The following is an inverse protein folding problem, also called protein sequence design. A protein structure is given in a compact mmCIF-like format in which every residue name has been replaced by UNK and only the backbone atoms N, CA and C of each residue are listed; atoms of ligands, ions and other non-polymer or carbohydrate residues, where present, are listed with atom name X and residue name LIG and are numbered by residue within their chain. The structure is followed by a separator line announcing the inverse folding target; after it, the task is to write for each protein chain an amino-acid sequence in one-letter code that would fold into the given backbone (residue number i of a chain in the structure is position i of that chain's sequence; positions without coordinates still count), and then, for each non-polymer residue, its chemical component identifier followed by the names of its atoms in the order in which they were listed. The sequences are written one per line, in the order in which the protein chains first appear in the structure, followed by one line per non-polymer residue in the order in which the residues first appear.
data_IF_186997639209
#
_entry.id   IF_186997639209
#
_cell.length_a   1.000
_cell.length_b   1.000
_cell.length_c   1.000
_cell.angle_alpha   90.00
_cell.angle_beta   90.00
_cell.angle_gamma   90.00
#
_symmetry.space_group_name_H-M   'P 1'
#
loop_
_entity.id
_entity.type
_entity.pdbx_description
1 polymer ?
#
# COMPACT_ATOMS: atom_id res chain seq x y z
N UNK A 1 33.83 -52.16 -48.18
CA UNK A 1 32.58 -51.51 -47.87
C UNK A 1 32.62 -50.46 -46.66
N UNK A 2 33.76 -50.50 -45.50
CA UNK A 2 33.83 -49.81 -44.91
C UNK A 2 32.58 -49.22 -44.02
N UNK A 3 31.81 -50.51 -43.34
CA UNK A 3 30.53 -49.61 -42.62
C UNK A 3 30.43 -49.62 -41.19
N UNK A 4 29.66 -48.90 -40.97
CA UNK A 4 29.69 -48.94 -39.35
C UNK A 4 29.44 -50.32 -38.59
N UNK A 5 30.64 -50.32 -37.85
CA UNK A 5 30.68 -51.83 -36.83
C UNK A 5 29.71 -51.46 -36.38
N UNK A 6 28.68 -50.60 -35.55
CA UNK A 6 27.23 -50.44 -34.82
C UNK A 6 25.91 -50.67 -35.36
N UNK A 7 26.20 -49.49 -36.84
CA UNK A 7 25.04 -48.98 -37.11
C UNK A 7 24.65 -49.98 -38.37
N UNK A 8 25.27 -50.85 -38.94
CA UNK A 8 25.23 -51.48 -40.18
C UNK A 8 24.96 -53.12 -40.00
N UNK A 9 24.26 -54.31 -40.59
CA UNK A 9 23.96 -55.04 -40.80
C UNK A 9 24.69 -56.18 -41.55
N UNK A 10 25.60 -55.33 -42.40
CA UNK A 10 26.38 -56.03 -43.26
C UNK A 10 26.43 -54.77 -45.28
N UNK A 11 26.64 -55.61 -45.61
CA UNK A 11 27.62 -54.97 -47.42
C UNK A 11 26.69 -55.43 -47.93
N UNK A 12 25.67 -54.49 -49.56
CA UNK A 12 25.47 -55.35 -49.95
C UNK A 12 25.93 -55.59 -51.68
N UNK A 13 26.14 -56.17 -52.46
CA UNK A 13 26.75 -56.71 -53.56
C UNK A 13 26.79 -55.49 -54.35
N UNK A 14 26.39 -54.15 -53.90
CA UNK A 14 27.16 -53.37 -55.11
C UNK A 14 28.01 -52.58 -53.97
N UNK A 15 29.07 -51.81 -54.71
CA UNK A 15 30.17 -51.32 -54.54
C UNK A 15 30.05 -50.18 -53.53
N UNK A 16 30.21 -50.53 -52.20
CA UNK A 16 29.81 -49.48 -51.56
C UNK A 16 28.68 -48.88 -50.41
N UNK A 17 27.49 -49.56 -50.74
CA UNK A 17 25.97 -49.24 -50.31
C UNK A 17 26.54 -50.40 -48.89
N UNK A 18 26.13 -49.75 -47.55
CA UNK A 18 25.59 -50.68 -46.25
C UNK A 18 24.22 -50.84 -45.86
N UNK A 19 23.93 -51.80 -45.17
CA UNK A 19 22.94 -52.26 -44.47
C UNK A 19 22.67 -51.62 -43.51
N UNK A 20 21.79 -50.52 -43.27
CA UNK A 20 21.92 -49.90 -41.85
C UNK A 20 20.58 -50.85 -40.95
N UNK A 21 21.03 -50.32 -39.57
CA UNK A 21 20.06 -50.98 -38.82
C UNK A 21 19.14 -49.80 -38.57
N UNK A 22 17.78 -50.46 -37.71
CA UNK A 22 16.95 -49.29 -36.86
C UNK A 22 17.62 -48.11 -36.46
N UNK A 23 17.26 -46.75 -36.94
CA UNK A 23 17.83 -45.44 -36.09
C UNK A 23 19.39 -45.41 -36.81
N UNK A 24 20.18 -46.00 -37.77
CA UNK A 24 21.12 -45.23 -38.46
C UNK A 24 20.86 -44.97 -39.97
N UNK A 25 21.60 -43.91 -40.22
CA UNK A 25 21.31 -43.63 -41.68
C UNK A 25 22.96 -43.21 -42.40
N UNK A 26 23.49 -42.96 -43.83
CA UNK A 26 24.02 -42.47 -44.35
C UNK A 26 24.91 -43.65 -45.45
N UNK A 27 25.17 -43.82 -46.63
CA UNK A 27 25.89 -44.69 -46.86
C UNK A 27 26.55 -46.13 -46.51
N UNK A 28 27.71 -45.81 -45.53
CA UNK A 28 28.03 -46.10 -44.44
C UNK A 28 27.28 -46.66 -42.99
N UNK A 29 26.05 -46.26 -42.61
CA UNK A 29 25.63 -46.41 -41.75
C UNK A 29 25.83 -45.24 -40.40
N UNK A 30 27.16 -44.40 -40.63
CA UNK A 30 27.48 -43.47 -40.34
C UNK A 30 26.85 -42.43 -39.64
N UNK A 31 25.83 -42.55 -39.34
CA UNK A 31 25.24 -41.02 -39.20
C UNK A 31 23.79 -41.32 -38.30
N UNK A 32 22.91 -40.89 -37.74
CA UNK A 32 21.84 -40.95 -36.92
C UNK A 32 20.52 -40.85 -37.92
N UNK A 33 19.75 -41.69 -37.82
CA UNK A 33 18.15 -41.45 -38.79
C UNK A 33 17.27 -40.68 -38.06
N UNK A 34 16.51 -39.74 -39.73
CA UNK A 34 15.88 -38.61 -38.68
C UNK A 34 14.97 -39.38 -37.70
N UNK A 35 14.81 -38.55 -36.25
CA UNK A 35 14.44 -39.05 -35.52
C UNK A 35 15.12 -39.82 -34.25
N UNK A 36 15.94 -39.94 -34.72
CA UNK A 36 17.13 -40.63 -33.48
C UNK A 36 18.66 -39.47 -33.44
N UNK A 37 19.36 -39.35 -32.25
CA UNK A 37 20.32 -38.61 -32.10
C UNK A 37 21.76 -39.41 -31.55
N UNK A 38 22.53 -39.53 -31.19
CA UNK A 38 23.59 -39.73 -30.96
C UNK A 38 23.82 -39.82 -29.45
N UNK A 39 24.14 -40.91 -29.16
CA UNK A 39 25.03 -41.69 -27.64
C UNK A 39 25.89 -41.14 -27.45
N UNK A 40 26.80 -40.23 -26.89
CA UNK A 40 27.69 -39.82 -26.52
C UNK A 40 29.19 -40.57 -25.92
N UNK A 41 27.91 -41.84 -25.05
CA UNK A 41 28.79 -43.01 -24.10
C UNK A 41 28.83 -43.89 -24.78
N UNK A 42 27.85 -44.41 -25.99
CA UNK A 42 28.10 -45.57 -26.34
C UNK A 42 28.53 -45.24 -28.03
N UNK A 43 28.42 -44.40 -28.48
CA UNK A 43 28.23 -44.43 -29.96
C UNK A 43 27.13 -44.91 -30.92
N UNK A 44 25.80 -45.14 -30.07
CA UNK A 44 24.92 -45.71 -30.40
C UNK A 44 23.57 -44.65 -30.87
N UNK A 45 22.61 -44.39 -31.70
CA UNK A 45 21.60 -43.79 -32.04
C UNK A 45 20.03 -44.01 -31.15
N UNK A 46 20.23 -43.17 -30.32
CA UNK A 46 18.89 -43.36 -29.29
C UNK A 46 17.87 -42.42 -30.15
N UNK A 47 16.36 -42.82 -30.08
CA UNK A 47 15.22 -42.51 -30.38
C UNK A 47 14.59 -41.37 -29.86
N UNK A 48 14.34 -39.91 -30.50
CA UNK A 48 14.20 -38.75 -30.00
C UNK A 48 13.21 -38.89 -29.15
N UNK A 49 12.21 -39.74 -29.52
CA UNK A 49 10.89 -39.65 -28.66
C UNK A 49 9.95 -38.47 -28.17
N UNK A 50 10.04 -37.84 -29.54
CA UNK A 50 9.42 -36.59 -29.31
C UNK A 50 7.88 -36.66 -28.74
N UNK A 51 7.17 -35.71 -28.35
CA UNK A 51 5.69 -35.60 -28.08
C UNK A 51 4.91 -35.40 -29.29
N UNK A 52 3.91 -36.45 -29.84
CA UNK A 52 3.51 -36.21 -30.87
C UNK A 52 2.43 -34.51 -30.71
N UNK A 53 1.50 -34.83 -29.97
CA UNK A 53 0.74 -33.69 -29.52
C UNK A 53 1.70 -31.72 -29.40
N UNK A 54 2.80 -32.38 -28.49
CA UNK A 54 3.56 -30.93 -28.26
C UNK A 54 4.80 -30.62 -28.84
N UNK A 55 5.31 -31.56 -29.76
CA UNK A 55 6.82 -31.24 -30.80
C UNK A 55 6.10 -30.80 -32.01
N UNK A 56 6.78 -30.21 -32.73
CA UNK A 56 6.84 -29.99 -34.34
C UNK A 56 6.67 -31.02 -35.33
N UNK A 57 7.79 -32.12 -34.58
CA UNK A 57 7.94 -33.36 -35.63
C UNK A 57 8.33 -34.16 -34.60
N UNK A 58 9.04 -35.29 -35.50
CA UNK A 58 9.85 -36.55 -34.11
C UNK A 58 11.24 -36.24 -34.08
N UNK A 59 11.87 -35.40 -35.15
CA UNK A 59 13.31 -34.74 -34.63
C UNK A 59 13.90 -34.10 -33.75
N UNK A 60 14.98 -34.38 -33.22
CA UNK A 60 15.45 -33.57 -31.87
C UNK A 60 17.09 -32.96 -33.17
N UNK A 61 17.92 -32.16 -31.87
CA UNK A 61 19.04 -32.34 -32.21
C UNK A 61 20.11 -33.46 -31.58
N UNK A 62 21.69 -33.39 -31.61
CA UNK A 62 21.98 -34.08 -31.64
C UNK A 62 22.41 -34.64 -29.54
N UNK A 63 21.69 -33.35 -28.76
CA UNK A 63 21.50 -33.56 -27.30
C UNK A 63 20.11 -34.14 -27.26
N UNK A 64 19.45 -34.40 -28.41
CA UNK A 64 18.49 -35.46 -27.97
C UNK A 64 16.63 -34.08 -27.94
N UNK A 65 16.99 -32.76 -27.67
CA UNK A 65 15.96 -31.95 -27.19
C UNK A 65 14.70 -31.87 -28.64
N UNK A 66 13.70 -31.83 -28.34
CA UNK A 66 12.81 -32.13 -29.04
C UNK A 66 12.18 -30.91 -29.98
N UNK A 67 11.93 -29.88 -30.84
CA UNK A 67 11.48 -28.50 -31.23
C UNK A 67 9.85 -28.23 -30.62
N UNK A 68 9.85 -27.90 -29.73
CA UNK A 68 8.39 -27.60 -29.03
C UNK A 68 7.36 -26.91 -29.78
N UNK A 69 6.37 -26.82 -29.84
CA UNK A 69 5.47 -25.84 -30.04
C UNK A 69 5.06 -25.13 -29.02
N UNK A 70 4.52 -23.66 -29.97
CA UNK A 70 4.12 -22.57 -28.47
C UNK A 70 3.52 -22.98 -26.97
N UNK A 71 3.95 -23.10 -26.15
CA UNK A 71 3.32 -23.15 -24.83
C UNK A 71 3.88 -24.64 -24.39
N UNK A 72 4.83 -25.23 -24.98
CA UNK A 72 5.16 -26.86 -24.60
C UNK A 72 6.54 -26.39 -24.25
N UNK A 73 6.86 -27.01 -23.60
CA UNK A 73 8.44 -27.05 -23.06
C UNK A 73 9.28 -28.61 -22.79
N UNK A 74 10.47 -28.35 -22.09
CA UNK A 74 10.94 -29.80 -21.59
C UNK A 74 11.71 -30.59 -22.62
N UNK A 75 12.47 -31.71 -22.50
CA UNK A 75 12.94 -32.41 -23.55
C UNK A 75 12.13 -32.99 -24.51
N UNK A 76 11.52 -33.31 -24.60
CA UNK A 76 10.47 -33.86 -25.26
C UNK A 76 9.19 -33.72 -25.59
N UNK A 77 9.12 -32.47 -24.94
CA UNK A 77 7.56 -31.40 -25.36
C UNK A 77 6.71 -31.70 -24.88
N UNK A 78 6.59 -32.39 -23.96
CA UNK A 78 5.69 -33.44 -23.19
C UNK A 78 5.42 -32.63 -21.94
N UNK A 79 5.37 -31.49 -21.53
CA UNK A 79 4.91 -30.44 -20.51
C UNK A 79 4.57 -29.08 -20.89
N UNK A 80 3.62 -28.35 -20.64
CA UNK A 80 3.27 -27.02 -20.39
C UNK A 80 4.50 -26.10 -20.32
N UNK A 81 4.54 -25.10 -20.76
CA UNK A 81 5.55 -23.95 -20.18
C UNK A 81 5.08 -23.37 -19.37
N UNK A 82 5.68 -22.31 -19.05
CA UNK A 82 5.32 -21.20 -17.79
C UNK A 82 4.35 -19.99 -18.80
N UNK A 83 3.59 -19.85 -18.02
CA UNK A 83 2.45 -18.97 -18.90
C UNK A 83 1.23 -20.07 -19.49
N UNK A 84 1.56 -20.87 -19.32
CA UNK A 84 0.56 -21.92 -20.09
C UNK A 84 0.13 -23.27 -18.83
N UNK A 85 -0.89 -24.13 -18.47
CA UNK A 85 -1.31 -24.96 -18.37
C UNK A 85 -2.30 -26.21 -18.65
N UNK A 86 -2.23 -27.30 -18.50
CA UNK A 86 -3.09 -28.53 -19.36
C UNK A 86 -4.26 -28.01 -19.02
N UNK A 87 -5.17 -28.27 -20.23
CA UNK A 87 -6.68 -28.43 -20.15
C UNK A 87 -6.84 -29.51 -21.99
N UNK A 88 -7.42 -30.63 -21.32
CA UNK A 88 -8.12 -31.93 -22.10
C UNK A 88 -6.84 -32.25 -23.05
N UNK A 89 -5.59 -32.73 -22.17
CA UNK A 89 -4.43 -32.92 -22.99
C UNK A 89 -3.33 -32.16 -24.35
N UNK A 90 -3.91 -30.58 -23.93
CA UNK A 90 -3.06 -29.93 -24.75
C UNK A 90 -2.86 -28.49 -23.80
N UNK A 91 -2.18 -27.64 -24.01
CA UNK A 91 -1.41 -26.66 -23.37
C UNK A 91 -2.43 -25.39 -23.72
N UNK A 92 -2.98 -24.60 -22.84
CA UNK A 92 -3.85 -23.56 -22.70
C UNK A 92 -3.00 -22.18 -22.34
N UNK A 93 -3.04 -20.98 -22.77
CA UNK A 93 -2.56 -19.75 -21.70
C UNK A 93 -3.29 -19.76 -20.68
N UNK A 94 -2.68 -19.09 -19.52
CA UNK A 94 -3.11 -18.74 -18.21
C UNK A 94 -4.17 -17.47 -18.12
N UNK A 95 -5.35 -17.49 -18.24
CA UNK A 95 -6.15 -16.77 -18.07
C UNK A 95 -6.63 -15.76 -16.87
N UNK A 96 -5.51 -15.32 -16.55
CA UNK A 96 -5.38 -14.10 -15.52
C UNK A 96 -5.93 -12.91 -15.33
N UNK A 97 -6.84 -12.55 -16.06
CA UNK A 97 -7.43 -11.26 -16.69
C UNK A 97 -6.08 -10.23 -16.75
N UNK A 98 -5.06 -10.74 -17.06
CA UNK A 98 -4.52 -9.65 -16.99
C UNK A 98 -3.32 -9.03 -15.85
N UNK A 99 -3.78 -10.02 -14.84
CA UNK A 99 -3.59 -9.60 -13.46
C UNK A 99 -2.18 -10.20 -13.42
N UNK A 100 -2.23 -11.54 -13.58
CA UNK A 100 -0.89 -12.00 -13.57
C UNK A 100 -0.62 -12.97 -15.08
N UNK A 101 0.91 -13.12 -14.84
CA UNK A 101 1.23 -14.05 -16.66
C UNK A 101 1.44 -15.16 -15.96
N UNK A 102 1.58 -15.96 -14.84
CA UNK A 102 2.07 -17.47 -14.20
C UNK A 102 0.45 -17.72 -13.47
N UNK A 103 0.22 -19.26 -13.94
CA UNK A 103 -0.62 -19.94 -12.77
C UNK A 103 0.04 -21.40 -13.16
N UNK A 104 -0.96 -22.02 -12.13
CA UNK A 104 -0.34 -23.53 -11.66
C UNK A 104 -0.85 -24.50 -13.12
N UNK A 105 0.30 -25.05 -13.61
CA UNK A 105 0.53 -25.97 -15.03
C UNK A 105 -0.46 -27.36 -15.16
N UNK A 106 -0.82 -27.75 -13.58
CA UNK A 106 -2.13 -28.83 -13.98
C UNK A 106 -3.81 -28.26 -14.21
N UNK A 107 -3.72 -27.00 -13.51
CA UNK A 107 -5.39 -26.49 -12.69
C UNK A 107 -5.47 -24.82 -13.52
N UNK A 108 -4.76 -24.38 -14.09
CA UNK A 108 -5.20 -23.19 -14.31
C UNK A 108 -4.90 -21.72 -13.38
N UNK A 109 -4.75 -22.28 -12.16
CA UNK A 109 -5.39 -21.38 -10.80
C UNK A 109 -3.80 -20.49 -10.67
N UNK A 110 -4.40 -18.97 -11.34
CA UNK A 110 -3.01 -17.57 -11.20
C UNK A 110 -2.30 -17.48 -9.69
N UNK A 111 -1.17 -17.41 -10.41
CA UNK A 111 -0.37 -17.45 -8.94
C UNK A 111 -0.06 -15.81 -8.88
N UNK A 112 0.07 -15.13 -7.69
CA UNK A 112 0.46 -14.18 -7.40
C UNK A 112 0.03 -13.10 -8.09
N UNK A 113 -1.63 -12.93 -7.90
CA UNK A 113 -2.82 -11.99 -8.91
C UNK A 113 -1.96 -10.57 -8.38
N UNK A 114 -2.10 -9.35 -8.97
CA UNK A 114 -1.48 -8.27 -8.51
C UNK A 114 -3.18 -7.72 -8.83
N UNK A 115 -2.25 -6.29 -8.84
CA UNK A 115 -3.12 -4.92 -8.38
C UNK A 115 -4.33 -5.42 -7.22
N UNK A 116 -3.95 -5.71 -6.13
CA UNK A 116 -4.95 -6.15 -5.36
C UNK A 116 -6.31 -7.08 -5.70
N UNK A 117 -5.83 -7.77 -6.74
CA UNK A 117 -6.69 -8.75 -7.14
C UNK A 117 -6.77 -10.35 -6.41
N UNK A 118 -7.68 -11.15 -6.67
CA UNK A 118 -7.71 -12.53 -5.73
C UNK A 118 -8.91 -13.34 -6.43
N UNK A 119 -8.71 -14.78 -6.65
CA UNK A 119 -9.84 -15.69 -7.16
C UNK A 119 -9.46 -16.44 -8.23
N UNK A 120 -9.66 -17.12 -8.44
CA UNK A 120 -8.63 -18.80 -9.60
C UNK A 120 -8.38 -17.64 -10.85
N UNK A 121 -8.55 -17.08 -11.32
CA UNK A 121 -8.10 -15.78 -12.55
C UNK A 121 -7.73 -15.05 -12.57
N UNK A 122 -7.67 -14.55 -10.94
CA UNK A 122 -7.04 -12.89 -10.63
C UNK A 122 -8.87 -11.91 -10.93
N UNK A 123 -9.79 -12.71 -10.83
CA UNK A 123 -11.28 -11.97 -11.09
C UNK A 123 -11.90 -11.49 -10.31
N UNK A 124 -11.46 -11.93 -8.84
CA UNK A 124 -12.40 -10.71 -7.55
C UNK A 124 -10.95 -9.93 -7.47
N UNK A 125 -11.72 -8.82 -6.79
CA UNK A 125 -10.98 -7.99 -5.47
C UNK A 125 -10.51 -8.52 -4.40
N UNK A 126 -9.22 -7.70 -3.57
CA UNK A 126 -8.95 -8.77 -2.53
C UNK A 126 -10.02 -7.77 -1.62
N UNK A 127 -10.30 -8.73 -0.25
CA UNK A 127 -11.35 -8.09 0.84
C UNK A 127 -10.46 -6.84 0.77
N UNK A 128 -11.17 -5.80 1.00
CA UNK A 128 -11.04 -4.57 1.61
C UNK A 128 -10.78 -3.29 0.06
N UNK A 129 -10.83 -4.06 -0.71
CA UNK A 129 -10.68 -3.46 -1.91
C UNK A 129 -12.43 -3.84 -2.78
N UNK A 130 -12.47 -2.61 -3.72
CA UNK A 130 -14.02 -2.86 -4.33
C UNK A 130 -12.95 -2.58 -6.21
N UNK A 131 -14.11 -3.21 -6.93
CA UNK A 131 -14.05 -2.98 -8.17
C UNK A 131 -14.33 -1.86 -8.80
N UNK A 132 -13.95 -0.92 -9.38
CA UNK A 132 -14.31 0.10 -10.39
C UNK A 132 -13.93 -0.11 -11.84
N UNK A 133 -14.80 0.17 -12.65
CA UNK A 133 -14.31 -0.41 -13.92
C UNK A 133 -13.32 -2.02 -14.42
N UNK A 134 -12.14 -1.81 -14.40
CA UNK A 134 -11.34 -2.50 -14.54
C UNK A 134 -9.87 -2.61 -13.41
N UNK A 135 -10.20 -2.00 -12.07
CA UNK A 135 -9.40 -1.92 -11.51
C UNK A 135 -9.76 -2.13 -9.98
N UNK A 136 -8.96 -2.39 -8.84
CA UNK A 136 -9.17 -2.56 -7.27
C UNK A 136 -8.72 -1.48 -6.77
N UNK A 137 -9.88 -0.67 -6.31
CA UNK A 137 -9.65 0.39 -5.50
C UNK A 137 -9.43 0.33 -4.25
N UNK A 138 -8.86 0.51 -2.80
CA UNK A 138 -8.78 0.89 -1.59
C UNK A 138 -10.12 1.08 -1.27
N UNK A 139 -11.25 0.10 -0.09
CA UNK A 139 -12.04 0.59 0.11
C UNK A 139 -12.15 2.11 0.83
N UNK A 140 -13.24 3.55 0.34
CA UNK A 140 -12.69 4.37 1.76
C UNK A 140 -13.29 4.01 2.76
N UNK A 141 -12.93 3.37 3.97
CA UNK A 141 -14.07 2.65 5.29
C UNK A 141 -12.31 2.88 6.27
N UNK A 142 -12.63 3.41 6.95
CA UNK A 142 -11.78 3.85 8.38
C UNK A 142 -11.24 2.81 8.89
N UNK A 143 -10.23 2.28 8.80
CA UNK A 143 -9.26 1.15 9.43
C UNK A 143 -10.01 0.49 11.17
N UNK A 144 -10.01 2.10 11.82
CA UNK A 144 -10.14 2.27 13.14
C UNK A 144 -11.86 1.41 12.85
N UNK A 145 -12.82 2.57 12.67
CA UNK A 145 -14.08 2.47 12.80
C UNK A 145 -14.94 1.45 11.78
N UNK A 146 -14.20 0.78 11.17
CA UNK A 146 -14.98 -0.25 10.27
C UNK A 146 -14.03 -1.78 9.90
N UNK A 147 -15.34 -2.54 9.86
CA UNK A 147 -14.36 -3.59 9.34
C UNK A 147 -13.45 -3.75 8.20
N UNK A 148 -13.80 -2.62 7.53
CA UNK A 148 -12.61 -2.40 6.05
C UNK A 148 -13.28 -2.29 5.04
N UNK A 149 -14.34 -3.16 4.83
CA UNK A 149 -14.87 -4.34 3.55
C UNK A 149 -15.94 -2.96 3.12
N UNK A 150 -16.27 -2.73 1.75
CA UNK A 150 -17.46 -1.96 1.06
C UNK A 150 -17.81 -2.90 0.07
N UNK A 151 -19.28 -2.33 -0.22
CA UNK A 151 -20.07 -3.09 -1.39
C UNK A 151 -20.55 -1.23 -2.34
N UNK A 152 -20.39 -1.48 -3.48
CA UNK A 152 -21.11 -0.79 -4.38
C UNK A 152 -22.29 -1.18 -4.75
N UNK A 153 -22.98 -0.20 -4.48
CA UNK A 153 -24.99 -0.85 -5.84
C UNK A 153 -24.60 -0.36 -6.62
N UNK A 154 -25.28 -1.07 -7.52
CA UNK A 154 -25.92 -0.37 -9.00
C UNK A 154 -26.74 0.81 -9.66
N UNK A 155 -25.54 1.58 -9.63
CA UNK A 155 -26.02 3.27 -9.79
C UNK A 155 -25.17 4.11 -8.63
N UNK A 156 -24.80 3.52 -7.59
CA UNK A 156 -23.87 4.31 -7.21
C UNK A 156 -22.35 4.68 -7.97
N UNK A 157 -21.93 5.42 -7.53
CA UNK A 157 -20.68 6.06 -7.78
C UNK A 157 -19.88 5.84 -7.01
N UNK A 158 -19.69 5.82 -5.59
CA UNK A 158 -18.87 5.37 -4.49
C UNK A 158 -19.12 3.92 -3.67
N UNK A 159 -18.88 3.84 -3.24
CA UNK A 159 -19.14 2.34 -2.45
C UNK A 159 -19.37 2.98 -0.96
N UNK A 160 -19.91 2.02 -0.08
CA UNK A 160 -20.24 2.30 1.27
C UNK A 160 -19.90 0.96 2.06
N UNK A 161 -19.63 1.30 3.22
CA UNK A 161 -18.98 0.34 4.09
C UNK A 161 -19.49 -0.81 4.85
N UNK A 162 -19.77 -2.24 4.84
CA UNK A 162 -20.64 -3.30 5.52
C UNK A 162 -20.98 -3.15 6.69
N UNK A 163 -20.28 -2.34 7.55
CA UNK A 163 -20.16 -2.52 8.91
C UNK A 163 -19.58 -1.81 9.34
N UNK A 164 -19.92 -0.36 10.31
CA UNK A 164 -19.08 0.19 11.29
C UNK A 164 -18.74 -0.37 13.17
N UNK A 165 -17.84 0.01 13.38
CA UNK A 165 -18.17 -0.34 14.71
C UNK A 165 -18.93 0.51 15.57
N UNK A 166 -19.43 0.03 16.83
CA UNK A 166 -19.95 0.76 18.13
C UNK A 166 -19.39 2.24 18.26
N UNK A 167 -20.77 3.37 18.06
CA UNK A 167 -20.24 4.92 18.10
C UNK A 167 -20.04 5.16 16.51
N UNK A 168 -20.04 4.55 15.70
CA UNK A 168 -19.64 4.99 13.75
C UNK A 168 -20.54 5.02 13.15
N UNK A 169 -21.00 5.27 12.81
CA UNK A 169 -21.68 5.98 11.55
C UNK A 169 -21.52 6.40 9.68
N UNK A 170 -22.43 6.67 8.84
CA UNK A 170 -22.16 7.24 7.79
C UNK A 170 -21.53 6.19 6.80
N UNK A 171 -21.17 6.19 5.54
CA UNK A 171 -21.30 5.63 4.77
C UNK A 171 -20.05 4.96 4.24
N UNK A 172 -18.90 5.87 5.23
CA UNK A 172 -17.20 5.41 4.92
C UNK A 172 -17.13 5.23 6.80
N UNK A 173 -18.16 4.78 7.56
CA UNK A 173 -17.56 4.82 9.06
C UNK A 173 -16.62 6.34 9.65
N UNK A 174 -17.35 7.15 9.05
CA UNK A 174 -16.26 8.41 9.40
C UNK A 174 -17.27 9.02 10.27
N UNK A 175 -18.03 8.75 10.73
CA UNK A 175 -19.13 9.88 11.42
C UNK A 175 -19.30 9.78 12.88
N UNK A 176 -20.00 9.70 13.71
CA UNK A 176 -20.02 9.62 15.04
C UNK A 176 -21.41 9.10 15.08
N UNK A 177 -22.09 8.21 15.65
CA UNK A 177 -23.25 7.73 15.91
C UNK A 177 -24.03 8.61 16.89
N UNK A 178 -25.55 8.49 16.74
CA UNK A 178 -26.43 9.43 18.13
C UNK A 178 -25.76 8.74 19.14
N UNK A 179 -25.50 9.41 19.83
CA UNK A 179 -25.30 9.26 21.13
C UNK A 179 -23.67 9.09 21.34
N UNK A 180 -23.17 9.69 20.42
CA UNK A 180 -21.99 9.80 20.27
C UNK A 180 -21.02 10.85 19.81
N UNK A 181 -20.42 11.27 20.58
CA UNK A 181 -19.13 12.78 19.83
C UNK A 181 -18.03 12.64 19.75
N UNK A 182 -17.31 13.46 18.71
CA UNK A 182 -15.98 13.40 18.40
C UNK A 182 -14.93 14.18 19.06
N UNK A 183 -14.12 12.89 20.05
CA UNK A 183 -13.00 13.43 20.74
C UNK A 183 -11.76 12.89 19.49
N UNK A 184 -10.93 13.84 19.24
CA UNK A 184 -9.72 13.66 18.99
C UNK A 184 -9.79 12.60 17.01
N UNK A 185 -11.09 12.05 17.06
CA UNK A 185 -11.00 11.32 15.68
C UNK A 185 -11.57 10.38 16.48
N UNK A 186 -12.12 10.08 17.62
CA UNK A 186 -12.35 8.99 18.06
C UNK A 186 -13.67 9.40 19.03
N UNK A 187 -14.66 8.61 18.25
CA UNK A 187 -16.29 9.00 19.10
C UNK A 187 -16.78 8.11 20.17
N UNK A 188 -16.76 9.41 21.08
CA UNK A 188 -16.97 8.78 22.30
C UNK A 188 -18.26 8.72 23.22
N UNK A 189 -18.94 8.14 24.03
CA UNK A 189 -20.38 7.95 24.54
C UNK A 189 -20.62 9.19 25.02
N UNK A 190 -21.55 9.91 24.51
CA UNK A 190 -22.17 11.00 25.49
C UNK A 190 -22.64 10.29 26.96
N UNK A 191 -22.15 11.39 27.81
CA UNK A 191 -23.09 11.36 29.09
C UNK A 191 -23.88 12.32 29.76
N UNK A 192 -25.31 11.94 29.59
CA UNK A 192 -26.39 12.02 29.78
C UNK A 192 -27.02 12.37 30.99
N UNK A 193 -26.16 11.37 31.97
CA UNK A 193 -26.72 11.14 33.05
C UNK A 193 -28.04 10.39 33.44
N UNK A 194 -28.62 9.86 32.06
CA UNK A 194 -30.24 9.05 31.55
C UNK A 194 -31.25 9.96 31.70
N UNK A 195 -30.76 11.50 31.78
CA UNK A 195 -31.96 12.59 31.79
C UNK A 195 -32.09 12.89 30.59
N UNK A 196 -31.93 12.20 29.62
CA UNK A 196 -32.36 12.49 27.75
C UNK A 196 -32.80 11.08 27.34
N UNK A 197 -34.12 11.15 26.56
CA UNK A 197 -35.01 9.90 25.82
C UNK A 197 -34.21 10.11 24.27
N UNK A 198 -33.72 8.72 23.87
CA UNK A 198 -33.36 8.94 22.46
C UNK A 198 -34.80 8.34 21.52
N UNK A 199 -35.76 8.57 22.01
CA UNK A 199 -37.83 8.49 21.74
C UNK A 199 -37.83 9.57 21.44
N UNK A 200 -37.39 10.84 22.16
CA UNK A 200 -38.32 11.80 22.07
C UNK A 200 -37.33 13.02 21.60
N UNK A 201 -35.95 13.10 21.71
CA UNK A 201 -34.88 13.62 21.17
C UNK A 201 -34.06 13.27 19.52
N UNK A 202 -34.52 13.68 18.84
CA UNK A 202 -33.70 13.45 17.55
C UNK A 202 -32.10 12.88 17.64
N UNK A 203 -31.65 13.61 18.57
CA UNK A 203 -29.88 13.46 18.60
C UNK A 203 -30.12 13.46 20.58
N UNK A 204 -28.91 12.54 21.27
CA UNK A 204 -28.77 12.79 22.52
C UNK A 204 -27.59 13.83 22.61
N UNK A 205 -26.76 14.39 21.88
CA UNK A 205 -25.99 14.94 22.01
C UNK A 205 -25.36 15.81 20.94
N UNK A 206 -24.40 16.72 20.57
CA UNK A 206 -23.80 17.77 19.82
C UNK A 206 -22.69 16.81 19.37
N UNK A 207 -22.74 16.65 18.47
CA UNK A 207 -21.49 15.42 17.72
C UNK A 207 -19.89 15.93 17.79
N UNK A 208 -20.09 17.53 18.17
CA UNK A 208 -18.54 17.93 18.18
C UNK A 208 -18.85 18.46 19.21
N UNK A 209 -18.85 18.48 20.37
CA UNK A 209 -18.80 18.57 21.48
C UNK A 209 -19.08 17.63 22.33
N UNK A 210 -19.86 16.72 22.52
CA UNK A 210 -20.37 15.98 23.54
C UNK A 210 -21.38 16.60 24.51
N UNK A 211 -22.00 17.66 24.63
CA UNK A 211 -22.91 18.47 25.02
C UNK A 211 -24.22 18.11 25.15
N UNK A 212 -25.25 17.53 26.09
CA UNK A 212 -26.08 17.16 25.93
C UNK A 212 -27.49 17.69 25.42
N UNK A 213 -28.33 17.40 24.78
CA UNK A 213 -29.42 18.02 24.45
C UNK A 213 -30.84 16.69 24.49
N UNK A 214 -31.91 18.26 25.27
CA UNK A 214 -32.72 17.45 25.33
C UNK A 214 -33.14 17.11 26.70
N UNK A 215 -32.64 17.72 27.78
CA UNK A 215 -32.42 17.24 29.03
C UNK A 215 -33.80 17.50 29.24
N UNK A 216 -34.10 16.22 30.10
CA UNK A 216 -35.58 16.01 30.59
C UNK A 216 -35.71 16.37 32.24
N UNK A 217 -36.43 16.31 32.76
CA UNK A 217 -36.89 16.61 34.58
C UNK A 217 -36.34 17.69 35.03
N UNK A 218 -36.36 18.74 34.21
CA UNK A 218 -35.54 20.11 34.92
C UNK A 218 -34.12 20.00 35.00
N UNK A 219 -33.38 18.88 34.36
CA UNK A 219 -31.99 18.92 34.66
C UNK A 219 -31.32 20.00 33.31
N UNK A 220 -30.36 20.44 34.19
CA UNK A 220 -29.56 21.67 32.61
C UNK A 220 -27.93 21.47 32.83
N UNK A 221 -27.18 21.98 32.21
CA UNK A 221 -25.77 21.96 32.51
C UNK A 221 -25.23 21.06 31.00
N UNK A 222 -24.08 20.72 30.86
CA UNK A 222 -23.92 20.04 29.73
C UNK A 222 -23.76 18.68 29.71
N UNK A 223 -23.93 18.00 30.83
CA UNK A 223 -24.30 16.25 31.30
C UNK A 223 -25.76 16.35 31.81
N UNK A 224 -26.60 17.14 31.48
CA UNK A 224 -28.13 17.02 31.96
C UNK A 224 -28.23 16.92 33.47
N UNK A 225 -27.07 17.56 34.18
CA UNK A 225 -26.84 16.98 35.64
C UNK A 225 -26.89 18.42 36.98
N UNK A 226 -27.17 19.43 36.32
CA UNK A 226 -27.73 20.34 37.49
C UNK A 226 -29.18 20.00 36.66
N UNK A 227 -30.11 21.43 38.11
CA UNK A 227 -31.02 21.59 37.90
C UNK A 227 -31.37 23.27 37.10
N UNK A 228 -32.53 23.07 36.32
CA UNK A 228 -32.93 24.39 35.60
C UNK A 228 -33.05 25.59 36.72
N UNK A 229 -32.92 26.36 35.82
CA UNK A 229 -33.07 27.90 36.75
C UNK A 229 -34.13 28.27 36.93
N UNK A 230 -34.42 28.07 38.37
CA UNK A 230 -35.69 28.07 39.48
C UNK A 230 -36.09 26.52 39.89
N UNK A 231 -35.35 25.55 39.69
CA UNK A 231 -35.52 24.39 40.27
C UNK A 231 -34.67 23.89 41.44
N UNK A 232 -34.54 22.84 42.42
CA UNK A 232 -33.70 22.53 43.43
C UNK A 232 -33.70 20.82 43.47
N UNK A 233 -32.87 20.11 43.45
CA UNK A 233 -32.32 18.80 43.56
C UNK A 233 -33.71 18.29 44.75
N UNK A 234 -33.98 17.25 44.79
CA UNK A 234 -35.52 17.08 45.74
C UNK A 234 -34.91 16.48 46.65
N UNK A 235 -35.20 16.11 47.59
CA UNK A 235 -34.67 15.13 48.66
C UNK A 235 -34.11 14.14 48.71
N UNK A 236 -34.79 13.53 47.80
CA UNK A 236 -34.78 11.96 47.24
C UNK A 236 -33.28 11.94 46.19
N UNK A 237 -33.09 12.95 45.49
CA UNK A 237 -32.08 12.92 44.68
C UNK A 237 -31.93 12.70 43.43
N UNK A 238 -33.15 11.98 42.83
CA UNK A 238 -33.34 12.14 41.65
C UNK A 238 -34.29 13.16 40.60
N UNK A 239 -34.47 14.05 41.01
CA UNK A 239 -35.86 14.73 40.50
C UNK A 239 -35.16 15.94 40.77
N UNK A 240 -35.84 17.32 40.05
CA UNK A 240 -35.69 18.77 40.06
C UNK A 240 -37.14 19.54 40.71
N UNK A 241 -37.31 19.40 41.52
CA UNK A 241 -38.40 20.28 41.91
C UNK A 241 -38.43 21.96 42.07
N UNK A 242 -39.59 22.47 41.87
CA UNK A 242 -39.64 24.10 41.75
C UNK A 242 -39.05 24.60 42.87
N UNK A 243 -38.28 25.78 43.19
CA UNK A 243 -37.60 26.40 44.20
C UNK A 243 -38.91 26.95 44.67
N UNK A 244 -39.64 26.42 45.76
CA UNK A 244 -40.71 27.26 46.78
C UNK A 244 -40.59 28.88 46.95
N UNK A 245 -41.20 29.64 46.14
CA UNK A 245 -40.86 31.05 46.39
C UNK A 245 -40.97 31.53 47.79
N UNK A 246 -39.62 31.25 48.80
CA UNK A 246 -39.71 32.33 50.03
C UNK A 246 -40.15 33.21 50.07
N UNK A 247 -41.07 34.22 50.11
CA UNK A 247 -41.24 34.97 50.66
C UNK A 247 -40.64 35.72 51.91
N UNK A 248 -39.16 36.24 51.54
CA UNK A 248 -38.36 36.47 52.70
C UNK A 248 -39.32 37.66 53.34
N UNK A 249 -39.03 38.32 54.90
CA UNK A 249 -39.47 39.16 55.47
C UNK A 249 -39.34 40.27 55.13
N UNK A 250 -40.53 41.26 54.62
CA UNK A 250 -40.31 42.30 53.89
C UNK A 250 -39.35 43.07 54.98
N UNK A 251 -38.22 43.42 54.24
CA UNK A 251 -37.52 44.47 55.29
C UNK A 251 -38.21 45.78 55.00
N UNK A 252 -38.56 46.47 56.64
CA UNK A 252 -39.28 47.85 56.21
C UNK A 252 -38.36 48.62 56.83
N UNK A 253 -37.84 49.50 55.61
CA UNK A 253 -37.00 50.51 55.52
C UNK A 253 -37.20 51.73 55.89
N UNK A 254 -37.15 52.05 57.67
CA UNK A 254 -37.78 53.33 58.06
C UNK A 254 -37.17 54.38 57.36
N UNK A 255 -37.84 55.21 56.93
CA UNK A 255 -37.33 56.24 56.03
C UNK A 255 -37.88 57.45 56.90
N UNK A 256 -36.92 58.54 56.97
CA UNK A 256 -37.12 60.25 57.42
C UNK A 256 -36.09 60.94 58.13
N UNK A 257 -35.29 62.48 57.79
CA UNK A 257 -36.00 62.79 56.41
C UNK A 257 -34.88 63.90 55.68
N UNK A 258 -34.48 64.42 54.90
CA UNK A 258 -34.18 65.57 54.82
C UNK A 258 -32.74 65.50 53.95
N UNK A 259 -32.68 66.33 52.85
CA UNK A 259 -33.52 66.83 51.97
C UNK A 259 -32.23 67.28 51.12
N UNK A 260 -32.79 67.18 49.78
CA UNK A 260 -32.63 68.37 48.33
C UNK A 260 -31.29 68.17 47.72
N UNK A 261 -30.94 68.00 46.29
CA UNK A 261 -31.90 68.44 45.05
C UNK A 261 -31.62 67.57 44.08
N UNK A 262 -32.87 67.85 43.03
CA UNK A 262 -32.64 67.32 41.33
C UNK A 262 -32.13 68.03 40.57
N UNK A 263 -31.76 67.29 39.36
CA UNK A 263 -33.27 66.97 38.51
C UNK A 263 -32.50 66.72 36.86
N UNK A 264 -33.25 65.44 36.47
CA UNK A 264 -33.49 64.97 35.14
C UNK A 264 -32.39 64.16 34.57
N UNK A 265 -32.46 63.52 33.02
CA UNK A 265 -33.33 62.60 32.33
C UNK A 265 -32.75 63.80 30.72
N UNK A 266 -32.66 63.52 29.75
CA UNK A 266 -33.19 61.97 28.80
C UNK A 266 -32.16 61.39 27.84
N UNK A 267 -32.73 60.31 27.37
CA UNK A 267 -32.46 59.40 25.75
C UNK A 267 -32.96 60.69 24.62
N UNK A 268 -32.56 60.33 23.33
CA UNK A 268 -32.76 58.84 22.81
C UNK A 268 -31.12 59.01 21.80
N UNK A 269 -31.83 57.97 21.04
CA UNK A 269 -31.46 56.87 19.77
C UNK A 269 -31.57 57.57 18.50
N UNK A 270 -30.63 57.41 17.31
CA UNK A 270 -30.95 56.45 16.02
C UNK A 270 -30.18 57.84 14.87
N UNK A 271 -30.05 57.77 13.60
CA UNK A 271 -29.05 56.59 13.17
C UNK A 271 -29.81 57.60 11.31
N UNK A 272 -28.53 57.18 10.67
CA UNK A 272 -28.47 57.08 9.08
C UNK A 272 -28.30 58.49 7.92
N UNK A 273 -27.24 59.12 7.85
CA UNK A 273 -26.96 59.45 6.22
C UNK A 273 -28.07 60.64 5.30
N UNK A 274 -26.80 61.41 4.33
CA UNK A 274 -27.11 61.77 3.33
C UNK A 274 -27.43 63.10 3.16
N UNK A 275 -26.90 64.13 2.08
CA UNK A 275 -26.52 63.58 1.00
C UNK A 275 -25.79 65.20 0.90
N UNK A 276 -24.55 65.59 0.06
CA UNK A 276 -23.91 66.31 -0.60
C UNK A 276 -24.15 67.63 -0.97
N UNK A 277 -22.66 68.59 -0.94
CA UNK A 277 -22.39 69.49 -1.87
C UNK A 277 -22.86 70.75 -2.06
N UNK A 278 -22.49 72.21 -2.42
CA UNK A 278 -21.17 71.86 -3.19
C UNK A 278 -20.41 73.08 -3.11
N UNK A 279 -19.14 73.01 -3.57
CA UNK A 279 -18.04 73.97 -4.20
C UNK A 279 -17.93 74.77 -3.97
N UNK A 280 -16.29 75.62 -3.59
CA UNK A 280 -15.65 76.54 -3.67
C UNK A 280 -14.34 76.16 -3.76
N UNK A 281 -13.37 75.66 -4.46
CA UNK A 281 -12.56 76.41 -5.88
C UNK A 281 -11.60 77.25 -5.16
N UNK A 282 -9.79 76.97 -5.26
CA UNK A 282 -9.07 76.03 -5.57
C UNK A 282 -8.72 74.81 -4.50
N UNK A 283 -7.60 74.63 -4.69
CA UNK A 283 -6.17 74.32 -5.50
C UNK A 283 -5.55 73.34 -4.42
N UNK A 284 -4.38 72.52 -5.38
CA UNK A 284 -4.51 71.60 -6.92
C UNK A 284 -3.76 70.31 -6.66
N UNK A 285 -3.50 70.18 -7.98
CA UNK A 285 -2.90 68.46 -8.02
C UNK A 285 -2.39 67.86 -9.20
N UNK A 286 -2.02 67.08 -9.76
CA UNK A 286 -1.66 66.14 -9.43
C UNK A 286 -0.04 64.89 -8.24
N UNK A 287 0.12 63.92 -8.43
CA UNK A 287 -0.40 62.57 -8.45
C UNK A 287 -0.11 61.82 -7.57
N UNK A 288 0.07 60.25 -7.59
CA UNK A 288 -0.01 59.31 -8.38
C UNK A 288 -0.85 58.03 -7.68
N UNK A 289 -0.26 56.66 -8.15
CA UNK A 289 -1.22 55.72 -7.71
C UNK A 289 -0.44 54.24 -6.66
N UNK A 290 -0.90 53.48 -6.05
CA UNK A 290 -0.73 52.21 -6.03
C UNK A 290 0.12 51.70 -4.72
N UNK A 291 -0.83 51.21 -3.63
CA UNK A 291 -0.75 50.07 -3.16
C UNK A 291 0.54 49.85 -2.32
N UNK A 292 -0.50 48.44 -1.32
CA UNK A 292 0.12 47.37 -0.06
C UNK A 292 1.04 47.59 0.93
N UNK A 293 1.23 47.77 2.04
CA UNK A 293 1.97 47.05 3.17
C UNK A 293 3.08 46.01 3.22
N UNK A 294 3.76 46.40 2.60
CA UNK A 294 5.23 45.85 3.04
C UNK A 294 6.01 45.65 4.52
N UNK A 295 6.17 44.24 5.09
CA UNK A 295 6.89 45.05 6.13
C UNK A 295 8.07 45.72 6.46
N UNK A 296 8.00 46.22 7.32
CA UNK A 296 9.69 47.19 7.58
C UNK A 296 10.62 45.89 7.85
N UNK A 297 11.35 45.86 6.88
CA UNK A 297 12.14 44.55 6.72
C UNK A 297 13.09 45.34 8.32
N UNK A 298 14.31 44.66 9.68
CA UNK A 298 15.34 45.08 9.98
C UNK A 298 16.00 44.67 9.19
N UNK A 299 17.12 45.82 8.79
CA UNK A 299 18.29 45.49 8.05
C UNK A 299 19.44 44.25 8.65
N UNK A 300 19.17 43.12 8.11
CA UNK A 300 20.37 41.91 8.43
C UNK A 300 21.63 42.17 7.97
N UNK A 301 22.53 43.07 9.00
CA UNK A 301 23.96 42.76 8.53
C UNK A 301 24.58 42.00 7.33
N UNK A 302 25.24 42.24 6.29
CA UNK A 302 25.84 41.11 5.54
C UNK A 302 26.29 39.83 5.97
N UNK A 303 27.23 40.46 7.48
CA UNK A 303 27.81 39.41 8.29
C UNK A 303 26.94 38.57 8.89
N UNK A 304 26.01 39.13 9.30
CA UNK A 304 25.04 38.41 10.54
C UNK A 304 24.21 37.54 9.30
N UNK A 305 23.61 38.00 8.04
CA UNK A 305 22.96 36.69 6.77
C UNK A 305 24.08 35.71 6.53
N UNK A 306 25.15 35.97 6.00
CA UNK A 306 26.64 35.19 6.23
C UNK A 306 26.57 33.86 7.48
N UNK A 307 26.31 33.95 8.34
CA UNK A 307 26.77 33.00 9.73
C UNK A 307 25.09 32.74 9.69
N UNK A 308 24.03 32.91 9.28
CA UNK A 308 22.79 31.92 9.59
C UNK A 308 22.94 31.59 8.17
N UNK A 309 23.39 31.60 6.88
CA UNK A 309 22.99 30.79 5.66
C UNK A 309 24.27 29.80 6.08
N UNK A 310 25.78 30.08 6.68
CA UNK A 310 26.83 29.01 7.72
C UNK A 310 26.21 28.18 8.67
N UNK A 311 25.41 28.57 9.82
CA UNK A 311 24.85 27.67 10.63
C UNK A 311 23.70 26.83 9.73
N UNK A 312 22.84 27.22 9.00
CA UNK A 312 22.22 26.21 8.64
C UNK A 312 22.51 25.50 7.29
N UNK A 313 23.81 25.33 6.56
CA UNK A 313 24.71 24.42 5.79
C UNK A 313 24.92 23.63 6.77
N UNK A 314 25.74 24.15 8.27
CA UNK A 314 26.53 23.39 8.83
C UNK A 314 25.28 22.53 9.31
N UNK A 315 23.67 22.39 9.59
CA UNK A 315 22.80 21.74 10.12
C UNK A 315 22.84 21.07 9.41
N UNK A 316 22.12 21.23 8.22
CA UNK A 316 22.34 20.37 7.11
C UNK A 316 23.11 19.31 6.93
N UNK A 317 24.44 19.81 7.21
CA UNK A 317 25.44 18.75 6.49
C UNK A 317 25.38 17.15 8.16
N UNK A 318 25.15 18.10 9.01
CA UNK A 318 25.65 16.87 10.34
C UNK A 318 24.25 16.71 10.30
N UNK A 319 23.23 16.76 9.89
CA UNK A 319 21.43 15.74 9.33
C UNK A 319 22.02 14.75 8.61
N UNK A 320 22.33 15.06 7.22
CA UNK A 320 22.73 14.50 6.47
C UNK A 320 23.89 13.28 6.71
N UNK A 321 24.68 13.77 7.48
CA UNK A 321 26.05 12.84 8.05
C UNK A 321 25.19 11.80 8.93
N UNK A 322 24.14 12.20 9.74
CA UNK A 322 23.48 11.36 10.68
C UNK A 322 22.41 10.39 10.39
N UNK A 323 22.21 10.74 9.25
CA UNK A 323 21.01 10.00 8.62
C UNK A 323 21.96 8.99 7.43
N UNK A 324 22.79 9.14 6.72
CA UNK A 324 23.94 8.62 6.36
C UNK A 324 24.13 7.55 7.23
N UNK A 325 24.83 7.40 8.51
CA UNK A 325 25.30 6.79 9.47
C UNK A 325 24.47 5.87 10.25
N UNK A 326 22.90 6.30 10.35
CA UNK A 326 22.13 5.94 10.76
C UNK A 326 21.46 4.56 9.35
N UNK A 327 21.61 4.66 8.08
CA UNK A 327 21.53 3.87 7.06
C UNK A 327 22.36 2.94 7.32
N UNK A 328 23.99 3.40 7.58
CA UNK A 328 24.57 2.29 7.68
C UNK A 328 24.49 1.36 8.56
N UNK A 329 24.46 2.07 9.96
CA UNK A 329 23.63 0.88 11.21
C UNK A 329 22.90 0.09 10.63
N UNK A 330 21.52 0.29 10.01
CA UNK A 330 21.02 -0.75 10.06
C UNK A 330 21.26 -1.63 8.93
N UNK A 331 21.65 -1.35 8.07
CA UNK A 331 21.59 -2.08 6.83
C UNK A 331 23.21 -3.10 7.71
N UNK A 332 24.45 -2.68 8.34
CA UNK A 332 24.95 -3.72 9.14
C UNK A 332 23.92 -4.37 10.25
N UNK A 333 23.11 -3.90 10.32
CA UNK A 333 22.33 -4.59 11.70
C UNK A 333 21.65 -5.94 11.05
N UNK A 334 21.04 -5.67 9.54
CA UNK A 334 20.37 -6.30 9.10
C UNK A 334 21.34 -8.21 8.54
N UNK A 335 22.61 -7.11 7.89
CA UNK A 335 23.71 -8.11 7.74
C UNK A 335 24.01 -9.12 8.47
N UNK A 336 24.05 -8.71 9.47
CA UNK A 336 24.30 -9.50 10.73
C UNK A 336 23.08 -10.64 11.09
N UNK A 337 22.02 -9.75 11.00
CA UNK A 337 20.70 -11.17 10.93
C UNK A 337 20.54 -12.02 10.08
N UNK A 338 20.84 -11.29 8.75
CA UNK A 338 20.87 -12.79 7.75
C UNK A 338 21.68 -13.32 7.90
N UNK A 339 23.18 -13.23 8.06
CA UNK A 339 24.53 -14.23 8.51
C UNK A 339 24.52 -15.00 10.41
N UNK A 340 23.27 -14.87 10.68
CA UNK A 340 23.14 -15.47 12.02
C UNK A 340 22.66 -16.33 11.44
N UNK A 341 22.98 -18.15 12.14
CA UNK A 341 22.63 -19.10 11.77
C UNK A 341 21.04 -19.39 12.41
N UNK A 342 19.99 -19.84 11.91
CA UNK A 342 18.96 -20.06 12.53
C UNK A 342 19.26 -21.01 13.32
N UNK A 343 19.00 -21.55 15.14
CA UNK A 343 18.74 -22.28 15.51
C UNK A 343 17.49 -22.50 16.46
N UNK A 344 16.71 -23.40 15.72
CA UNK A 344 15.22 -24.05 16.30
C UNK A 344 15.79 -24.89 17.37
N UNK A 345 15.76 -24.43 18.48
CA UNK A 345 15.90 -25.23 19.89
C UNK A 345 13.99 -26.47 19.50
N UNK A 346 14.04 -27.34 19.14
CA UNK A 346 13.21 -28.33 19.45
C UNK A 346 13.53 -28.96 21.04
N UNK A 347 12.82 -28.57 22.14
CA UNK A 347 12.95 -29.90 23.07
C UNK A 347 11.71 -30.94 22.48
N UNK A 348 13.04 -31.85 22.13
CA UNK A 348 12.25 -33.32 22.74
C UNK A 348 12.32 -33.73 23.71
N UNK A 349 11.82 -34.41 24.56
CA UNK A 349 11.89 -34.69 25.60
C UNK A 349 13.40 -36.06 26.02
N UNK A 350 14.03 -35.40 26.80
CA UNK A 350 15.03 -36.51 26.95
C UNK A 350 16.29 -36.48 26.01
N UNK A 351 16.08 -35.44 24.73
CA UNK A 351 17.64 -35.51 23.74
C UNK A 351 17.75 -34.73 23.36
N UNK A 352 18.75 -33.97 23.52
CA UNK A 352 18.96 -32.38 22.85
C UNK A 352 20.27 -32.85 21.25
N UNK A 353 19.52 -33.16 20.29
CA UNK A 353 20.66 -33.06 19.00
C UNK A 353 19.92 -31.98 18.44
N UNK A 354 21.25 -31.65 18.11
CA UNK A 354 21.70 -30.52 17.08
C UNK A 354 21.87 -31.50 15.64
N UNK A 355 20.64 -30.68 14.71
CA UNK A 355 20.60 -30.73 13.26
C UNK A 355 20.15 -30.01 13.08
N UNK A 356 21.99 -30.06 12.15
CA UNK A 356 22.55 -29.06 10.94
C UNK A 356 21.65 -29.02 9.58
N UNK A 357 20.90 -27.97 9.22
CA UNK A 357 19.55 -28.34 7.88
C UNK A 357 20.10 -27.98 6.55
N UNK A 358 21.70 -28.52 6.50
CA UNK A 358 22.60 -28.24 5.48
C UNK A 358 23.28 -29.48 4.38
N UNK A 359 22.87 -30.29 4.38
CA UNK A 359 23.38 -31.49 3.95
C UNK A 359 23.16 -32.34 2.88
N UNK A 360 22.30 -31.46 1.83
CA UNK A 360 21.38 -31.67 0.94
C UNK A 360 21.19 -30.66 -0.58
N UNK A 361 22.31 -30.08 -0.66
CA UNK A 361 22.71 -29.26 -2.01
C UNK A 361 24.26 -30.16 -2.45
N UNK A 362 23.90 -30.80 -3.49
CA UNK A 362 25.33 -31.43 -4.20
C UNK A 362 25.50 -29.82 -5.28
N UNK A 363 26.70 -30.11 -5.42
CA UNK A 363 27.09 -29.39 -6.84
C UNK A 363 27.14 -27.73 -6.68
N UNK A 364 28.25 -26.86 -5.92
CA UNK A 364 28.81 -25.63 -6.34
C UNK A 364 30.10 -25.65 -6.58
N UNK A 365 30.68 -25.68 -7.86
CA UNK A 365 32.13 -25.82 -7.75
C UNK A 365 33.10 -24.69 -7.22
N UNK A 366 33.99 -25.53 -6.64
CA UNK A 366 35.62 -24.32 -5.65
C UNK A 366 36.58 -24.46 -6.96
N UNK A 367 36.53 -23.36 -7.83
CA UNK A 367 37.77 -23.25 -8.18
C UNK A 367 37.79 -21.55 -8.69
N UNK A 368 38.44 -20.92 -7.65
CA UNK A 368 37.94 -19.28 -8.34
C UNK A 368 38.87 -18.31 -7.06
N UNK A 369 39.97 -18.40 -6.16
CA UNK A 369 40.32 -17.54 -5.46
C UNK A 369 41.85 -18.43 -4.89
N UNK A 370 43.06 -17.96 -5.33
CA UNK A 370 44.06 -17.54 -4.80
C UNK A 370 44.98 -17.87 -5.99
N UNK A 371 45.73 -16.58 -6.24
CA UNK A 371 46.82 -16.05 -6.62
C UNK A 371 46.56 -14.67 -7.08
N UNK A 372 47.43 -13.47 -6.80
CA UNK A 372 48.35 -12.79 -5.92
C UNK A 372 49.19 -11.76 -6.07
N UNK A 373 49.42 -11.04 -4.82
CA UNK A 373 49.52 -9.64 -4.76
C UNK A 373 50.75 -9.21 -5.59
N UNK A 374 50.48 -9.36 -6.73
CA UNK A 374 51.92 -8.47 -7.63
C UNK A 374 52.29 -7.21 -8.04
N UNK A 375 52.28 -6.35 -7.11
CA UNK A 375 53.05 -5.31 -7.20
C UNK A 375 53.58 -4.31 -8.02
N UNK A 376 53.29 -3.62 -9.20
CA UNK A 376 54.82 -3.13 -9.87
C UNK A 376 53.51 -1.21 -10.80
N UNK A 377 54.79 -0.63 -10.94
CA UNK A 377 55.08 0.82 -11.11
C UNK A 377 54.11 1.32 -12.61
N UNK A 378 53.23 2.25 -12.10
CA UNK A 378 52.77 2.94 -13.81
C UNK A 378 53.88 3.86 -13.72
N UNK A 379 54.01 4.58 -15.62
CA UNK A 379 53.96 5.74 -15.99
C UNK A 379 52.96 6.20 -16.78
N UNK A 380 52.52 5.74 -17.65
CA UNK A 380 51.68 6.87 -18.79
C UNK A 380 50.47 6.47 -18.97
N UNK A 381 49.55 7.86 -18.64
CA UNK A 381 48.23 7.61 -18.40
C UNK A 381 47.42 8.80 -20.43
N UNK A 382 46.19 7.66 -20.46
CA UNK A 382 45.03 9.26 -20.77
C UNK A 382 44.09 8.90 -20.85
N UNK A 383 42.75 9.32 -19.76
CA UNK A 383 41.35 9.27 -19.99
C UNK A 383 40.42 9.15 -20.70
N UNK A 384 40.16 7.70 -21.65
CA UNK A 384 39.42 7.63 -22.66
C UNK A 384 38.24 7.12 -22.20
N UNK A 385 37.08 8.33 -22.26
CA UNK A 385 35.45 8.19 -21.97
C UNK A 385 35.06 7.29 -22.95
N UNK A 386 34.42 6.17 -23.19
CA UNK A 386 33.74 6.03 -24.02
C UNK A 386 33.08 5.03 -23.93
N UNK A 387 31.10 5.88 -23.61
CA UNK A 387 29.89 5.18 -23.46
C UNK A 387 29.53 5.10 -25.29
N UNK A 388 29.08 3.88 -25.54
CA UNK A 388 28.17 3.72 -26.66
C UNK A 388 26.57 4.14 -26.20
N UNK A 389 25.60 5.72 -26.67
CA UNK A 389 24.57 5.66 -26.98
C UNK A 389 24.26 4.66 -27.98
N UNK A 390 22.96 4.13 -27.39
CA UNK A 390 22.19 3.50 -28.81
C UNK A 390 20.76 4.30 -28.63
N UNK A 391 20.36 4.73 -29.71
CA UNK A 391 19.56 5.20 -30.62
C UNK A 391 18.28 3.94 -30.73
N UNK A 392 17.37 4.56 -30.73
CA UNK A 392 15.88 4.42 -31.55
C UNK A 392 15.09 5.01 -31.84
N UNK A 393 15.15 5.15 -33.34
CA UNK A 393 14.03 6.08 -33.27
C UNK A 393 13.42 5.40 -35.20
N UNK A 394 12.21 4.87 -35.27
CA UNK A 394 11.09 4.48 -36.38
C UNK A 394 10.24 4.08 -35.80
#
# INVERSE_FOLDING_TARGET
CNCSAVGSSGCHDAPGHCTCLPGYAGLRCEHCAHGFHPDHSRQHCLPCSCSPTGALGPSCDDDGRCRCKVGMTDLKCDRCSDGYYEANGTCEPCQCNNHSNTCDRQTGTCLHCQGNTEGKHCELCRNGFYRSAHTCHRCPCSTVASTGTCRIQPGEAAPTCDKCRVGYSGPNCNQCANGYYDSDSICVRCQCNGNVDPTLSPSICKPESGECIGCLYHTAGFHCHECENGYVRDPEGTNCTRKAATLGPEIIEFTSPALNASKTTSLPTAVINSTLSPTTIQTIFPLSSSDNSTSAFADVSWTQFNIIILTVIIIVVVLLMGFVGAVYMYREYQNRKLNAPFWTIELKEDNISFSSYHDSIPNADVSGLLEDDGNEVAPNGQLTLTTPMHNFKA
#
